data_IF_917074549751
#
_entry.id   IF_917074549751
#
_cell.length_a   1.000
_cell.length_b   1.000
_cell.length_c   1.000
_cell.angle_alpha   90.00
_cell.angle_beta   90.00
_cell.angle_gamma   90.00
#
_symmetry.space_group_name_H-M   'P 1'
#
loop_
_entity.id
_entity.type
_entity.pdbx_description
1 polymer ?
#
# COMPACT_ATOMS: atom_id res chain seq x y z
N UNK A 1 11.77 9.41 -10.37
CA UNK A 1 11.71 9.13 -8.37
C UNK A 1 10.70 10.44 -7.59
N UNK A 2 9.92 9.69 -7.33
CA UNK A 2 9.28 11.12 -5.84
C UNK A 2 9.40 10.43 -4.45
N UNK A 3 9.80 11.25 -4.05
CA UNK A 3 10.59 11.12 -2.21
C UNK A 3 9.35 11.87 -1.07
N UNK A 4 9.03 11.62 -0.63
CA UNK A 4 7.86 12.34 0.61
C UNK A 4 9.13 12.25 1.85
N UNK A 5 8.66 13.07 2.99
CA UNK A 5 9.05 13.95 4.10
C UNK A 5 9.45 12.61 5.02
N UNK A 6 10.22 12.67 6.01
CA UNK A 6 10.71 11.65 6.96
C UNK A 6 9.63 11.72 8.60
N UNK A 7 8.60 12.49 8.72
CA UNK A 7 8.18 12.76 9.96
C UNK A 7 7.00 13.91 9.87
N UNK A 8 5.49 13.52 9.90
CA UNK A 8 4.44 14.09 10.04
C UNK A 8 3.78 14.04 11.47
N UNK A 9 3.51 14.99 12.17
CA UNK A 9 2.86 15.22 13.45
C UNK A 9 1.64 16.18 13.00
N UNK A 10 0.60 15.65 13.44
CA UNK A 10 -0.90 16.96 13.67
C UNK A 10 -1.59 16.40 14.39
N UNK A 11 -1.26 16.97 15.65
CA UNK A 11 -2.10 16.24 17.11
C UNK A 11 -3.45 16.33 16.69
N UNK A 12 -4.59 17.42 16.29
CA UNK A 12 -6.06 16.87 16.21
C UNK A 12 -6.62 16.64 14.92
N UNK A 13 -6.03 16.17 14.00
CA UNK A 13 -6.40 16.11 12.27
C UNK A 13 -5.33 15.12 11.88
N UNK A 14 -6.79 14.35 11.33
CA UNK A 14 -6.35 13.26 10.30
C UNK A 14 -5.07 13.25 9.51
N UNK A 15 -4.09 12.49 9.47
CA UNK A 15 -3.04 12.83 8.69
C UNK A 15 -3.52 11.46 7.44
N UNK A 16 -3.28 12.35 6.40
CA UNK A 16 -3.31 11.20 4.74
C UNK A 16 -2.20 11.67 4.19
N UNK A 17 -1.51 10.44 3.77
CA UNK A 17 -0.48 10.59 2.27
C UNK A 17 -0.94 9.48 1.19
N UNK A 18 -1.30 10.42 -0.10
CA UNK A 18 -1.87 10.14 -0.93
C UNK A 18 -0.92 10.04 -2.21
N UNK A 19 -0.61 8.84 -2.86
CA UNK A 19 -0.34 9.21 -4.76
C UNK A 19 -1.21 9.03 -5.22
N UNK A 20 -1.67 10.10 -5.77
CA UNK A 20 -3.23 10.21 -6.53
C UNK A 20 -2.78 9.82 -7.47
N UNK A 21 -1.92 10.22 -8.79
CA UNK A 21 -1.69 9.62 -10.07
C UNK A 21 -1.33 8.41 -10.30
N UNK A 22 -2.13 7.84 -11.18
CA UNK A 22 -1.95 6.94 -11.63
C UNK A 22 -0.75 6.29 -12.66
N UNK A 23 -0.06 5.77 -11.67
CA UNK A 23 1.25 4.79 -12.50
C UNK A 23 1.14 3.93 -13.46
N UNK A 24 1.67 4.20 -14.50
CA UNK A 24 1.38 3.41 -15.89
C UNK A 24 2.63 2.86 -16.45
N UNK A 25 2.97 2.38 -16.79
CA UNK A 25 4.03 1.30 -17.60
C UNK A 25 3.68 0.54 -19.03
N UNK A 26 4.10 1.45 -20.34
CA UNK A 26 3.74 0.53 -21.23
C UNK A 26 4.76 -0.28 -21.85
N UNK A 27 6.32 -0.12 -21.68
CA UNK A 27 7.71 -0.82 -22.14
C UNK A 27 8.25 -0.31 -21.27
N UNK A 28 9.16 -1.32 -20.12
CA UNK A 28 10.01 -0.45 -19.38
C UNK A 28 9.59 -0.75 -17.79
N UNK A 29 10.31 -0.33 -17.10
CA UNK A 29 10.07 -0.28 -15.65
C UNK A 29 10.10 1.13 -14.79
N UNK A 30 9.00 1.17 -13.95
CA UNK A 30 8.54 2.28 -13.42
C UNK A 30 8.59 1.85 -11.78
N UNK A 31 9.50 2.55 -10.80
CA UNK A 31 9.68 2.54 -9.63
C UNK A 31 9.47 3.16 -8.73
N UNK A 32 8.14 3.71 -7.34
CA UNK A 32 7.59 4.28 -6.98
C UNK A 32 8.24 4.44 -5.31
N UNK A 33 9.30 4.88 -4.59
CA UNK A 33 9.83 4.79 -3.46
C UNK A 33 9.32 5.69 -2.27
N UNK A 34 8.77 4.96 -1.37
CA UNK A 34 8.63 5.61 -0.30
C UNK A 34 9.44 4.94 0.76
N UNK A 35 10.48 6.20 1.19
CA UNK A 35 11.45 5.71 2.38
C UNK A 35 11.06 5.47 3.99
N UNK A 36 10.39 6.53 4.24
CA UNK A 36 10.07 6.04 5.32
C UNK A 36 8.66 7.37 5.72
N UNK A 37 7.67 6.79 6.70
CA UNK A 37 6.93 7.94 6.92
C UNK A 37 6.66 7.60 8.61
N UNK A 38 6.59 8.80 9.52
CA UNK A 38 6.39 8.71 10.76
C UNK A 38 5.27 9.30 10.51
N UNK A 39 4.23 8.82 11.13
CA UNK A 39 2.96 9.82 11.30
C UNK A 39 1.90 9.93 13.41
N UNK A 40 1.82 10.91 14.11
CA UNK A 40 1.59 10.92 15.01
C UNK A 40 0.17 11.70 15.03
N UNK A 41 -0.92 11.71 15.20
CA UNK A 41 -2.24 11.78 15.83
C UNK A 41 -2.90 11.55 16.20
N UNK A 42 -4.13 12.47 16.93
CA UNK A 42 -5.21 11.73 17.76
C UNK A 42 -6.54 11.61 16.73
N UNK A 43 -6.25 11.70 15.37
CA UNK A 43 -7.09 11.43 14.43
C UNK A 43 -6.39 10.05 13.89
N UNK A 44 -7.41 9.90 12.97
CA UNK A 44 -6.42 8.72 12.38
C UNK A 44 -5.48 8.87 11.00
N UNK A 45 -4.78 7.70 10.46
CA UNK A 45 -3.34 7.97 9.93
C UNK A 45 -3.90 6.95 8.56
N UNK A 46 -4.03 7.57 7.51
CA UNK A 46 -4.34 6.87 6.26
C UNK A 46 -3.31 6.83 5.05
N UNK A 47 -2.77 5.84 4.21
CA UNK A 47 -2.22 5.89 3.62
C UNK A 47 -2.48 5.53 1.96
N UNK A 48 -2.76 6.07 0.93
CA UNK A 48 -3.66 5.39 -0.28
C UNK A 48 -2.29 5.86 -1.48
N UNK A 49 -2.49 4.24 -2.30
CA UNK A 49 -1.68 4.51 -3.46
C UNK A 49 -2.92 4.29 -4.94
N UNK A 50 -2.49 5.38 -5.80
CA UNK A 50 -4.10 4.99 -6.58
C UNK A 50 -3.28 4.43 -8.05
N UNK A 51 -4.03 3.74 -8.53
CA UNK A 51 -3.92 2.64 -9.53
C UNK A 51 -2.51 2.39 -10.17
N UNK A 52 -2.14 1.35 -10.19
CA UNK A 52 -1.04 0.86 -11.09
C UNK A 52 -1.31 -0.41 -11.85
N UNK A 53 -0.44 0.65 -13.37
CA UNK A 53 -0.98 -0.62 -14.41
C UNK A 53 0.44 -1.14 -14.98
N UNK A 54 0.38 -2.18 -15.66
CA UNK A 54 1.77 -2.45 -16.42
C UNK A 54 1.48 -3.22 -17.39
N UNK A 55 1.24 -2.72 -18.60
CA UNK A 55 1.25 -3.35 -19.51
C UNK A 55 2.32 -4.44 -20.26
N UNK A 56 3.21 -4.28 -21.24
CA UNK A 56 4.33 -4.94 -21.30
C UNK A 56 5.57 -4.93 -20.42
N UNK A 57 5.30 -3.53 -19.51
CA UNK A 57 6.45 -3.32 -18.19
C UNK A 57 6.01 -3.86 -16.97
N UNK A 58 7.30 -3.17 -15.93
CA UNK A 58 7.23 -3.60 -14.62
C UNK A 58 6.97 -1.98 -14.46
N UNK A 59 5.33 -2.02 -13.09
CA UNK A 59 5.23 -0.98 -12.11
C UNK A 59 5.73 -1.63 -10.59
N UNK A 60 6.40 -1.04 -9.92
CA UNK A 60 6.93 -1.38 -8.39
C UNK A 60 6.90 -0.28 -7.28
N UNK A 61 5.92 -0.71 -6.31
CA UNK A 61 5.58 0.15 -5.24
C UNK A 61 6.81 -0.37 -4.21
N UNK A 62 7.31 0.48 -3.73
CA UNK A 62 8.13 0.16 -2.41
C UNK A 62 7.84 0.86 -1.13
N UNK A 63 7.26 0.50 0.38
CA UNK A 63 7.25 0.94 1.25
C UNK A 63 8.61 0.79 2.00
N UNK A 64 9.34 1.62 2.93
CA UNK A 64 10.33 0.65 3.35
C UNK A 64 9.63 1.15 4.84
N UNK A 65 8.94 1.76 5.50
CA UNK A 65 8.68 2.07 6.69
C UNK A 65 7.36 2.74 6.77
N UNK A 66 6.37 2.49 7.41
CA UNK A 66 5.47 3.03 7.94
C UNK A 66 5.16 2.89 9.42
N UNK A 67 5.49 4.30 10.11
CA UNK A 67 4.90 4.16 11.51
C UNK A 67 3.94 4.76 11.77
N UNK A 68 2.73 4.64 12.49
CA UNK A 68 1.82 5.02 12.61
C UNK A 68 1.15 4.94 14.28
N UNK A 69 0.65 6.11 14.74
CA UNK A 69 0.63 6.16 16.51
C UNK A 69 -1.01 6.87 16.20
N UNK A 70 -1.58 6.63 16.66
CA UNK A 70 -2.73 7.79 16.57
C UNK A 70 -3.97 7.01 17.50
N UNK A 71 -4.88 7.80 18.26
CA UNK A 71 -6.00 7.40 19.10
C UNK A 71 -7.00 7.15 17.95
N UNK A 72 -6.98 7.26 16.53
CA UNK A 72 -8.06 6.90 15.63
C UNK A 72 -7.14 5.52 14.70
N UNK A 73 -7.81 4.81 13.64
CA UNK A 73 -7.43 4.08 13.21
C UNK A 73 -6.08 4.72 12.24
N UNK A 74 -5.57 3.14 11.70
CA UNK A 74 -4.47 3.34 10.77
C UNK A 74 -5.44 1.98 9.52
N UNK A 75 -4.79 3.15 8.31
CA UNK A 75 -5.72 2.49 6.91
C UNK A 75 -4.64 2.17 6.38
N UNK A 76 -4.23 1.67 5.24
CA UNK A 76 -3.40 1.24 4.06
C UNK A 76 -4.34 0.90 2.68
N UNK A 77 -4.73 1.69 2.05
CA UNK A 77 -5.37 1.53 0.94
C UNK A 77 -4.17 1.22 -0.96
N UNK A 78 -4.57 0.55 -1.28
CA UNK A 78 -4.37 -0.21 -2.09
C UNK A 78 -5.61 0.07 -3.68
N UNK A 79 -5.58 0.84 -4.17
CA UNK A 79 -6.81 0.86 -5.54
C UNK A 79 -6.75 0.28 -6.59
N UNK A 80 -6.10 0.12 -7.20
CA UNK A 80 -6.16 -1.11 -8.67
C UNK A 80 -4.82 -1.10 -9.16
N UNK A 81 -4.57 -2.63 -8.98
CA UNK A 81 -3.47 -3.06 -9.67
C UNK A 81 -3.65 -4.00 -10.81
N UNK A 82 -3.19 -3.79 -11.97
CA UNK A 82 -3.04 -4.27 -12.91
C UNK A 82 -2.05 -4.57 -13.92
N UNK A 83 -2.08 -5.51 -14.54
CA UNK A 83 -1.08 -6.18 -15.14
C UNK A 83 -1.21 -7.12 -16.54
N UNK A 84 -0.86 -6.84 -17.76
CA UNK A 84 -1.18 -7.40 -18.56
C UNK A 84 -0.43 -8.23 -18.77
N UNK A 85 0.74 -8.18 -19.95
CA UNK A 85 2.08 -9.03 -20.05
C UNK A 85 3.00 -8.88 -19.04
N UNK A 86 2.99 -7.31 -18.11
CA UNK A 86 3.96 -7.03 -17.26
C UNK A 86 3.97 -7.76 -15.90
N UNK A 87 4.95 -7.04 -15.27
CA UNK A 87 4.52 -7.09 -13.67
C UNK A 87 4.03 -5.53 -12.88
N UNK A 88 3.10 -5.67 -11.86
CA UNK A 88 3.22 -4.95 -10.98
C UNK A 88 3.06 -5.14 -9.44
N UNK A 89 3.97 -4.90 -9.02
CA UNK A 89 4.80 -5.07 -7.22
C UNK A 89 4.09 -3.80 -6.22
N UNK A 90 3.82 -4.52 -5.13
CA UNK A 90 3.79 -3.45 -4.24
C UNK A 90 3.97 -4.06 -3.01
N UNK A 91 5.75 -3.48 -2.41
CA UNK A 91 6.19 -4.27 -0.94
C UNK A 91 6.14 -3.11 0.26
N UNK A 92 5.66 -4.15 1.19
CA UNK A 92 5.63 -2.72 2.23
C UNK A 92 6.32 -3.73 3.27
N UNK A 93 7.65 -3.01 3.45
CA UNK A 93 8.88 -3.83 4.35
C UNK A 93 8.09 -3.90 5.91
N UNK A 94 7.53 -2.60 6.08
CA UNK A 94 7.33 -2.52 7.38
C UNK A 94 6.60 -1.92 7.88
N UNK A 95 5.11 -2.39 8.30
CA UNK A 95 4.04 -1.28 8.42
C UNK A 95 4.09 -1.82 10.31
N UNK A 96 4.38 -0.54 10.80
CA UNK A 96 4.25 -0.71 12.37
C UNK A 96 3.35 0.72 13.10
N UNK A 97 1.65 0.19 13.44
CA UNK A 97 0.40 0.72 13.78
C UNK A 97 0.24 0.63 15.46
N UNK A 98 0.37 1.80 15.83
CA UNK A 98 -0.36 1.88 17.36
C UNK A 98 -1.63 2.61 17.31
N UNK A 99 -2.97 2.07 17.72
CA UNK A 99 -3.77 2.90 17.60
C UNK A 99 -5.23 2.27 18.41
N UNK A 100 -5.96 3.33 19.41
CA UNK A 100 -7.05 2.76 19.99
C UNK A 100 -7.90 2.14 18.92
N UNK A 101 -7.78 3.06 17.81
CA UNK A 101 -8.87 2.74 16.41
C UNK A 101 -8.23 1.30 15.95
N UNK A 102 -9.05 0.58 15.24
CA UNK A 102 -8.26 -0.64 14.42
C UNK A 102 -7.51 -0.39 12.80
N UNK A 103 -6.59 -1.29 12.66
CA UNK A 103 -5.76 -1.19 11.58
C UNK A 103 -6.15 -2.20 10.50
N UNK A 104 -6.34 -1.37 9.26
CA UNK A 104 -7.04 -1.92 7.95
C UNK A 104 -5.29 -1.78 6.91
N UNK A 105 -5.32 -3.10 6.05
CA UNK A 105 -5.06 -2.91 4.65
C UNK A 105 -6.21 -3.43 4.14
N UNK A 106 -6.61 -2.53 2.78
CA UNK A 106 -7.44 -2.94 1.77
C UNK A 106 -6.96 -2.76 0.59
N UNK A 107 -7.45 -3.65 -0.13
CA UNK A 107 -6.43 -3.73 -1.50
C UNK A 107 -8.43 -3.81 -2.57
N UNK A 108 -8.28 -2.71 -3.36
CA UNK A 108 -9.30 -2.71 -3.94
C UNK A 108 -9.71 -3.52 -5.06
N UNK A 109 -8.85 -3.86 -6.29
CA UNK A 109 -8.70 -4.33 -7.54
C UNK A 109 -7.42 -5.11 -7.77
N UNK A 110 -7.47 -6.27 -8.15
CA UNK A 110 -5.95 -7.08 -8.54
C UNK A 110 -6.09 -7.74 -9.77
N UNK A 111 -5.74 -7.58 -11.11
CA UNK A 111 -6.22 -8.14 -12.09
C UNK A 111 -5.11 -8.44 -13.17
N UNK A 112 -4.48 -9.60 -13.25
CA UNK A 112 -3.50 -9.86 -13.99
C UNK A 112 -4.24 -11.06 -15.28
N UNK A 113 -3.67 -10.31 -16.59
CA UNK A 113 -3.97 -11.26 -17.44
C UNK A 113 -2.73 -12.23 -17.48
N UNK A 114 -2.18 -12.15 -18.55
CA UNK A 114 -0.38 -13.07 -19.19
C UNK A 114 0.45 -12.66 -17.87
N UNK A 115 0.40 -11.45 -17.27
CA UNK A 115 1.51 -10.93 -16.38
C UNK A 115 0.99 -11.45 -14.80
N UNK A 116 1.75 -10.39 -13.83
CA UNK A 116 1.83 -10.72 -12.68
C UNK A 116 1.09 -9.51 -11.71
N UNK A 117 0.26 -9.59 -10.86
CA UNK A 117 0.50 -9.07 -9.80
C UNK A 117 1.18 -9.46 -8.24
N UNK A 118 1.31 -9.11 -7.32
CA UNK A 118 1.90 -8.87 -6.32
C UNK A 118 2.22 -8.33 -5.66
N UNK A 119 1.60 -8.57 -4.14
CA UNK A 119 1.66 -7.20 -2.99
C UNK A 119 1.78 -8.14 -1.57
N UNK A 120 3.11 -7.94 -1.77
CA UNK A 120 3.75 -8.24 -0.02
C UNK A 120 4.21 -7.58 0.98
N UNK A 121 3.71 -8.02 2.16
CA UNK A 121 3.73 -6.75 3.22
C UNK A 121 4.86 -8.12 4.46
N UNK A 122 5.64 -7.40 4.53
CA UNK A 122 7.01 -8.14 5.37
C UNK A 122 6.88 -8.22 6.86
N UNK A 123 6.26 -7.28 7.37
CA UNK A 123 6.16 -6.76 8.48
C UNK A 123 5.00 -6.06 8.88
N UNK A 124 3.92 -6.64 9.35
CA UNK A 124 3.03 -6.20 10.05
C UNK A 124 2.87 -6.22 11.82
N UNK A 125 3.25 -4.82 12.45
CA UNK A 125 3.59 -4.95 13.66
C UNK A 125 1.95 -4.30 14.30
N UNK A 126 0.48 -4.34 14.21
CA UNK A 126 -0.12 -3.69 15.03
C UNK A 126 -0.72 -3.64 16.41
N UNK A 127 -0.55 -2.74 17.21
CA UNK A 127 -1.35 -2.70 18.72
C UNK A 127 -2.18 -1.66 17.81
N UNK A 128 -3.67 -2.36 18.68
CA UNK A 128 -5.36 -2.10 18.86
C UNK A 128 -5.84 -2.48 19.52
N UNK A 129 -6.80 -1.72 20.02
CA UNK A 129 -7.98 -2.07 20.52
C UNK A 129 -9.19 -2.88 19.47
N UNK A 130 -9.10 -1.86 18.41
CA UNK A 130 -10.12 -2.26 17.38
C UNK A 130 -9.49 -3.43 16.32
N UNK A 131 -8.80 -4.30 16.70
CA UNK A 131 -8.32 -5.06 16.17
C UNK A 131 -7.68 -5.01 14.89
N UNK A 132 -6.85 -6.18 13.79
CA UNK A 132 -6.24 -5.89 12.46
C UNK A 132 -7.15 -6.13 11.90
N UNK A 133 -6.87 -5.87 10.47
CA UNK A 133 -7.83 -6.52 9.09
C UNK A 133 -7.04 -6.72 7.47
N UNK A 134 -6.94 -7.66 7.15
CA UNK A 134 -6.62 -7.22 5.86
C UNK A 134 -7.58 -7.60 4.33
N UNK A 135 -8.07 -6.83 3.61
CA UNK A 135 -9.39 -6.86 2.69
C UNK A 135 -9.04 -6.96 1.62
N UNK A 136 -9.89 -7.74 0.55
CA UNK A 136 -9.18 -7.97 -0.91
C UNK A 136 -10.65 -7.91 -1.35
N UNK A 137 -10.99 -6.87 -2.28
CA UNK A 137 -12.06 -6.85 -2.93
C UNK A 137 -12.32 -7.67 -3.85
N UNK A 138 -11.57 -7.28 -4.62
CA UNK A 138 -11.76 -8.34 -6.17
C UNK A 138 -10.03 -8.61 -6.39
N UNK A 139 -10.32 -9.86 -7.12
CA UNK A 139 -8.58 -10.43 -7.84
C UNK A 139 -9.74 -11.54 -8.86
N UNK A 140 -8.54 -11.08 -9.98
CA UNK A 140 -9.03 -11.82 -11.41
C UNK A 140 -7.48 -11.86 -11.98
N UNK A 141 -7.49 -13.50 -12.17
CA UNK A 141 -6.38 -13.77 -12.76
C UNK A 141 -6.77 -14.85 -14.00
N UNK A 142 -5.99 -14.38 -15.32
CA UNK A 142 -6.29 -15.39 -16.65
C UNK A 142 -4.79 -15.67 -17.11
N UNK A 143 -4.53 -16.32 -17.20
CA UNK A 143 -3.27 -17.10 -17.89
C UNK A 143 -1.92 -16.23 -16.90
N UNK A 144 -2.08 -15.73 -16.06
CA UNK A 144 -1.23 -14.95 -14.80
C UNK A 144 -1.53 -15.33 -13.60
N UNK A 145 -0.40 -14.56 -13.03
CA UNK A 145 -0.42 -14.89 -11.10
C UNK A 145 -0.60 -13.48 -10.67
N UNK A 146 -1.64 -14.04 -9.66
CA UNK A 146 -1.80 -12.57 -8.52
C UNK A 146 -1.36 -13.37 -6.79
N UNK A 147 -0.67 -12.99 -6.55
CA UNK A 147 -0.04 -13.24 -5.14
C UNK A 147 -0.47 -11.78 -4.17
N UNK A 148 -0.85 -12.43 -3.18
CA UNK A 148 -0.77 -11.12 -1.84
C UNK A 148 -0.43 -11.96 -0.44
N UNK A 149 0.49 -11.86 0.13
CA UNK A 149 1.34 -12.06 1.29
C UNK A 149 1.16 -11.21 2.56
N UNK A 150 1.03 -11.79 3.27
CA UNK A 150 1.17 -10.41 4.56
C UNK A 150 1.96 -11.56 6.07
N UNK A 151 2.64 -11.19 6.19
CA UNK A 151 4.13 -11.43 7.68
C UNK A 151 3.51 -11.06 8.47
N UNK A 152 3.51 -11.20 9.41
CA UNK A 152 3.12 -10.56 10.61
C UNK A 152 3.88 -11.30 11.90
#
# INVERSE_FOLDING_TARGET
MLSLPSLVVAPEAAIGVEVLSPVASWEGAVTVELLSLVAVSEGGVAAALASLVAWEGAVTVEVLSLVAVSEGGVAVALASLVAWEGAVTVEVLSLVAVSEGGVAVALASLVAWEGAVTVEVLSLVAVSEGGVAVALASLVAWEGAVTVEVLS
#
